data_IF_731434148966
#
_entry.id   IF_731434148966
#
_cell.length_a   1.000
_cell.length_b   1.000
_cell.length_c   1.000
_cell.angle_alpha   90.00
_cell.angle_beta   90.00
_cell.angle_gamma   90.00
#
_symmetry.space_group_name_H-M   'P 1'
#
loop_
_entity.id
_entity.type
_entity.pdbx_description
1 polymer ?
#
# COMPACT_ATOMS: atom_id res chain seq x y z
N UNK A 1 6.63 0.59 -21.00
CA UNK A 1 7.52 0.90 -19.36
C UNK A 1 6.76 -0.04 -18.12
N UNK A 2 7.93 -0.59 -17.22
CA UNK A 2 7.45 -0.97 -15.96
C UNK A 2 6.33 0.55 -15.75
N UNK A 3 6.64 1.11 -15.87
CA UNK A 3 6.08 2.43 -14.29
C UNK A 3 4.36 2.24 -15.23
N UNK A 4 4.32 1.89 -16.58
CA UNK A 4 2.72 1.95 -16.95
C UNK A 4 1.91 0.72 -16.36
N UNK A 5 2.80 -0.23 -16.20
CA UNK A 5 1.79 -1.33 -15.97
C UNK A 5 1.45 -1.89 -14.49
N UNK A 6 2.76 -0.97 -13.51
CA UNK A 6 2.41 -0.33 -12.53
C UNK A 6 0.93 0.24 -12.08
N UNK A 7 0.28 0.93 -12.75
CA UNK A 7 -1.06 1.79 -12.78
C UNK A 7 -2.58 0.73 -13.12
N UNK A 8 -1.71 -0.55 -13.48
CA UNK A 8 -3.13 -1.31 -13.85
C UNK A 8 -2.86 -2.51 -13.16
N UNK A 9 -3.90 -2.77 -12.78
CA UNK A 9 -3.91 -4.67 -11.67
C UNK A 9 -5.38 -4.90 -12.01
N UNK A 10 -5.19 -6.40 -12.27
CA UNK A 10 -6.34 -7.32 -11.55
C UNK A 10 -6.21 -7.26 -10.43
N UNK A 11 -8.28 -7.42 -9.91
CA UNK A 11 -8.61 -7.15 -8.43
C UNK A 11 -7.66 -8.99 -7.85
N UNK A 12 -8.02 -9.86 -8.57
CA UNK A 12 -7.09 -10.68 -8.21
C UNK A 12 -5.78 -10.58 -7.78
N UNK A 13 -4.94 -10.24 -8.81
CA UNK A 13 -3.60 -10.02 -8.91
C UNK A 13 -3.42 -9.23 -7.28
N UNK A 14 -4.41 -8.22 -7.18
CA UNK A 14 -4.17 -7.23 -5.35
C UNK A 14 -4.57 -8.10 -4.29
N UNK A 15 -5.95 -9.63 -4.49
CA UNK A 15 -5.96 -9.99 -3.48
C UNK A 15 -4.65 -11.12 -3.28
N UNK A 16 -4.17 -11.47 -4.43
CA UNK A 16 -2.53 -12.41 -3.82
C UNK A 16 -1.84 -11.73 -3.52
N UNK A 17 -1.36 -10.08 -3.85
CA UNK A 17 -0.10 -9.34 -3.49
C UNK A 17 -0.56 -8.66 -1.58
N UNK A 18 -1.94 -8.84 -1.31
CA UNK A 18 -2.18 -8.43 0.03
C UNK A 18 -2.59 -9.43 0.85
N UNK A 19 -2.88 -10.64 0.78
CA UNK A 19 -3.37 -12.10 1.55
C UNK A 19 -4.43 -11.93 1.82
N UNK A 20 -4.97 -10.65 0.80
CA UNK A 20 -7.06 -11.06 1.01
C UNK A 20 -7.49 -11.91 0.42
N UNK A 21 -9.09 -12.24 0.97
CA UNK A 21 -10.09 -12.90 -0.11
C UNK A 21 -10.58 -12.24 -1.98
N UNK A 22 -10.62 -12.60 -2.58
CA UNK A 22 -11.00 -11.92 -3.78
C UNK A 22 -12.47 -11.03 -3.61
N UNK A 23 -13.43 -11.86 -2.29
CA UNK A 23 -14.77 -10.75 -2.19
C UNK A 23 -14.50 -9.65 -1.48
N UNK A 24 -13.45 -9.60 -0.39
CA UNK A 24 -13.13 -8.68 0.16
C UNK A 24 -13.05 -7.21 -1.01
N UNK A 25 -11.76 -8.12 -1.62
CA UNK A 25 -11.23 -6.94 -3.03
C UNK A 25 -12.60 -6.39 -3.56
N UNK A 26 -13.42 -7.54 -4.14
CA UNK A 26 -13.86 -6.49 -4.94
C UNK A 26 -15.10 -5.51 -4.30
N UNK A 27 -15.43 -5.81 -2.88
CA UNK A 27 -16.30 -4.71 -2.18
C UNK A 27 -15.38 -3.26 -2.52
N UNK A 28 -14.31 -3.52 -1.87
CA UNK A 28 -13.32 -2.39 -1.75
C UNK A 28 -13.49 -1.88 -3.10
N UNK A 29 -12.96 -2.64 -3.89
CA UNK A 29 -13.01 -2.25 -5.51
C UNK A 29 -14.37 -1.42 -6.07
N UNK A 30 -15.59 -1.75 -5.58
CA UNK A 30 -16.50 -1.00 -6.22
C UNK A 30 -16.63 0.43 -5.17
N UNK A 31 -16.40 0.41 -3.95
CA UNK A 31 -16.63 0.92 -3.48
C UNK A 31 -15.62 2.13 -3.99
N UNK A 32 -14.45 2.15 -4.16
CA UNK A 32 -13.71 2.83 -4.68
C UNK A 32 -13.69 3.66 -6.18
N UNK A 33 -14.28 2.75 -7.12
CA UNK A 33 -14.74 3.09 -8.46
C UNK A 33 -16.27 4.06 -7.71
N UNK A 34 -17.00 3.95 -7.50
CA UNK A 34 -18.21 4.68 -7.19
C UNK A 34 -17.76 6.23 -6.82
N UNK A 35 -16.76 6.00 -5.69
CA UNK A 35 -15.95 7.50 -5.30
C UNK A 35 -15.44 8.24 -6.66
N UNK A 36 -14.95 7.51 -7.28
CA UNK A 36 -13.99 8.34 -8.73
C UNK A 36 -12.50 7.74 -8.44
N UNK A 37 -12.22 7.11 -7.43
CA UNK A 37 -10.52 6.78 -7.43
C UNK A 37 -9.88 5.61 -8.15
N UNK A 38 -10.79 5.42 -8.91
CA UNK A 38 -10.50 4.04 -9.84
C UNK A 38 -11.22 3.62 -11.08
N UNK A 39 -10.76 3.15 -12.08
CA UNK A 39 -11.75 2.66 -13.36
C UNK A 39 -11.42 1.96 -13.01
N UNK A 40 -12.20 0.28 -13.88
CA UNK A 40 -12.25 -0.70 -14.43
C UNK A 40 -12.19 -1.12 -15.72
N UNK A 41 -11.63 -1.84 -16.34
CA UNK A 41 -12.44 -2.18 -18.06
C UNK A 41 -12.91 -3.52 -17.59
N UNK A 42 -13.34 -4.25 -18.78
CA UNK A 42 -14.12 -5.34 -18.94
C UNK A 42 -13.74 -6.38 -18.82
N UNK A 43 -12.42 -6.33 -18.73
CA UNK A 43 -11.34 -7.44 -18.01
C UNK A 43 -10.75 -7.14 -17.13
N UNK A 44 -11.42 -6.83 -16.34
CA UNK A 44 -11.02 -6.50 -14.92
C UNK A 44 -9.90 -5.78 -14.65
N UNK A 45 -9.09 -5.08 -15.18
CA UNK A 45 -7.78 -4.40 -14.98
C UNK A 45 -8.07 -2.77 -14.85
N UNK A 46 -7.54 -2.44 -13.79
CA UNK A 46 -7.47 -1.28 -12.54
C UNK A 46 -7.10 -0.19 -13.40
N UNK A 47 -7.67 1.32 -13.46
CA UNK A 47 -6.64 2.37 -13.44
C UNK A 47 -6.94 3.27 -12.42
N UNK A 48 -5.78 3.94 -12.07
CA UNK A 48 -6.20 4.50 -10.69
C UNK A 48 -6.30 6.00 -11.44
N UNK A 49 -7.31 6.26 -10.60
CA UNK A 49 -7.95 7.84 -11.60
C UNK A 49 -7.02 9.10 -10.68
N UNK A 50 -6.54 9.91 -10.82
CA UNK A 50 -5.80 11.18 -10.35
C UNK A 50 -5.96 11.31 -8.84
N UNK A 51 -7.24 11.26 -8.23
CA UNK A 51 -7.26 11.41 -6.62
C UNK A 51 -6.59 9.67 -5.86
N UNK A 52 -7.24 8.54 -7.01
CA UNK A 52 -7.19 7.40 -5.94
C UNK A 52 -5.50 6.68 -6.49
N UNK A 53 -4.52 7.74 -6.97
CA UNK A 53 -2.99 7.79 -7.57
C UNK A 53 -2.73 8.44 -6.27
N UNK A 54 -2.99 9.37 -6.02
CA UNK A 54 -2.64 10.57 -4.87
C UNK A 54 -2.74 9.30 -3.41
N UNK A 55 -3.63 9.08 -3.22
CA UNK A 55 -3.63 8.24 -2.19
C UNK A 55 -3.07 7.19 -1.98
N UNK A 56 -3.31 6.17 -3.19
CA UNK A 56 -2.08 5.24 -2.93
C UNK A 56 -0.77 5.27 -3.21
N UNK A 57 -0.13 6.43 -3.73
CA UNK A 57 0.82 6.61 -3.46
C UNK A 57 1.28 6.69 -2.13
N UNK A 58 0.65 7.85 -1.58
CA UNK A 58 0.73 8.11 -0.04
C UNK A 58 0.35 6.48 0.86
N UNK A 59 0.11 5.66 0.97
CA UNK A 59 -0.68 4.29 1.35
C UNK A 59 0.66 3.51 1.20
N UNK A 60 1.04 3.69 0.02
CA UNK A 60 2.03 2.59 -0.72
C UNK A 60 3.59 3.41 0.34
N UNK A 61 3.97 4.83 0.51
CA UNK A 61 4.96 5.08 0.92
C UNK A 61 5.05 4.96 2.47
N UNK A 62 4.09 5.11 3.05
CA UNK A 62 3.77 4.66 4.50
C UNK A 62 3.97 3.29 4.69
N UNK A 63 3.81 2.19 3.96
CA UNK A 63 4.02 0.53 4.00
C UNK A 63 4.96 -0.01 3.95
N UNK A 64 5.91 1.20 2.86
CA UNK A 64 7.15 0.73 2.37
C UNK A 64 8.12 1.03 3.70
N UNK A 65 8.60 2.40 4.77
CA UNK A 65 8.75 2.94 5.37
C UNK A 65 8.33 2.29 7.05
N UNK A 66 6.92 1.66 7.26
CA UNK A 66 7.10 0.83 8.31
C UNK A 66 7.59 -0.49 8.08
N UNK A 67 7.05 -1.16 7.02
CA UNK A 67 8.24 -2.31 6.60
C UNK A 67 9.68 -2.23 6.83
N UNK A 68 10.03 -1.53 6.01
CA UNK A 68 11.84 -1.50 6.47
C UNK A 68 11.80 -0.88 7.80
N UNK A 69 11.36 0.33 8.70
CA UNK A 69 11.58 0.08 10.05
C UNK A 69 10.73 -1.31 10.86
N UNK A 70 10.30 -1.97 11.00
CA UNK A 70 9.94 -3.34 11.00
C UNK A 70 11.22 -4.51 11.39
N UNK A 71 11.62 -4.31 9.37
CA UNK A 71 12.84 -5.48 9.28
C UNK A 71 14.21 -4.51 10.06
N UNK A 72 14.48 -3.79 10.15
CA UNK A 72 15.20 -2.98 11.35
C UNK A 72 15.64 -3.06 12.41
N UNK A 73 14.06 -3.53 13.08
CA UNK A 73 14.07 -3.88 14.17
C UNK A 73 14.55 -5.40 14.44
N UNK A 74 14.13 -6.17 13.39
CA UNK A 74 14.73 -7.36 14.01
C UNK A 74 13.70 -8.77 13.42
N UNK A 75 12.44 -7.85 12.92
CA UNK A 75 11.10 -8.72 11.96
C UNK A 75 11.28 -9.26 11.05
N UNK A 76 10.66 -10.49 10.99
CA UNK A 76 10.93 -10.86 9.78
C UNK A 76 10.06 -10.22 8.79
N UNK A 77 11.02 -10.04 7.49
CA UNK A 77 10.33 -9.32 6.10
C UNK A 77 8.64 -9.51 5.83
N UNK A 78 8.25 -10.78 6.41
CA UNK A 78 6.86 -11.15 5.78
C UNK A 78 5.81 -10.90 6.72
N UNK A 79 6.21 -11.18 8.28
CA UNK A 79 5.60 -10.51 9.15
C UNK A 79 5.42 -8.86 9.37
N UNK A 80 6.61 -8.58 8.82
CA UNK A 80 7.04 -6.58 8.59
C UNK A 80 5.50 -6.59 8.03
N UNK A 81 5.47 -6.85 6.99
CA UNK A 81 4.95 -6.20 5.81
C UNK A 81 3.66 -6.56 5.96
N UNK A 82 2.92 -7.79 6.71
CA UNK A 82 2.07 -7.80 6.92
C UNK A 82 1.18 -6.61 8.19
N UNK A 83 2.05 -6.55 9.36
CA UNK A 83 2.01 -6.02 10.04
C UNK A 83 1.55 -4.26 9.80
N UNK A 84 3.07 -3.67 9.00
CA UNK A 84 2.57 -2.63 8.23
C UNK A 84 1.20 -2.40 7.30
N UNK A 85 0.58 -3.55 6.74
CA UNK A 85 -0.44 -3.21 5.70
C UNK A 85 -1.41 -3.36 6.89
N UNK A 86 -1.43 -3.62 7.89
CA UNK A 86 -2.65 -3.47 9.12
C UNK A 86 -2.58 -2.44 9.52
N UNK A 87 -1.59 -1.80 10.24
CA UNK A 87 -1.12 -0.12 11.01
C UNK A 87 -1.05 1.20 10.13
N UNK A 88 -0.80 0.88 8.34
CA UNK A 88 -0.79 2.13 7.63
C UNK A 88 -1.98 2.89 7.37
N UNK A 89 -3.28 2.79 8.21
CA UNK A 89 -3.90 3.23 7.43
C UNK A 89 -4.70 3.98 9.14
N UNK A 90 -4.33 3.16 10.29
CA UNK A 90 -4.69 3.57 10.82
C UNK A 90 -3.70 4.71 12.19
N UNK A 91 -2.27 5.07 11.81
CA UNK A 91 -2.03 5.72 12.15
C UNK A 91 -1.67 7.67 11.77
N UNK A 92 -1.78 8.23 12.73
CA UNK A 92 -2.02 9.62 12.53
C UNK A 92 -0.58 9.66 11.30
N UNK A 93 -0.97 11.26 10.81
CA UNK A 93 0.20 11.57 10.50
C UNK A 93 1.30 12.40 11.31
N UNK A 94 1.13 13.09 12.51
CA UNK A 94 1.84 13.21 13.57
C UNK A 94 2.38 11.68 14.25
N UNK A 95 1.93 11.08 14.22
CA UNK A 95 2.74 9.56 14.92
C UNK A 95 3.74 8.87 13.88
N UNK A 96 2.84 8.88 12.74
CA UNK A 96 3.84 8.11 11.38
C UNK A 96 5.06 9.07 11.04
N UNK A 97 4.97 11.28 11.12
CA UNK A 97 6.07 11.00 10.69
C UNK A 97 7.04 11.51 12.15
N UNK A 98 6.87 11.23 13.20
CA UNK A 98 7.37 11.03 14.52
C UNK A 98 8.57 9.84 14.44
N UNK A 99 7.77 9.03 13.85
CA UNK A 99 8.21 7.45 13.88
C UNK A 99 9.55 7.68 12.39
N UNK A 100 8.89 7.83 11.48
CA UNK A 100 9.91 8.30 10.03
C UNK A 100 11.09 8.87 10.84
N UNK A 101 11.13 10.29 11.36
CA UNK A 101 12.11 10.87 11.65
C UNK A 101 13.28 10.27 12.44
N UNK A 102 12.24 9.36 13.46
CA UNK A 102 13.19 8.84 14.41
C UNK A 102 13.98 7.65 13.61
N UNK A 103 13.61 6.75 12.94
CA UNK A 103 13.87 6.01 12.06
C UNK A 103 15.06 6.19 11.34
N UNK A 104 14.77 7.49 10.78
CA UNK A 104 16.08 8.04 10.03
C UNK A 104 17.40 8.34 10.50
N UNK A 105 16.91 8.92 11.72
CA UNK A 105 17.89 9.06 12.84
C UNK A 105 18.95 8.20 13.08
N UNK A 106 18.10 6.87 12.96
CA UNK A 106 19.08 5.43 12.95
C UNK A 106 19.43 4.90 12.07
N UNK A 107 19.10 5.28 10.37
CA UNK A 107 19.45 4.63 9.56
C UNK A 107 18.83 3.23 9.29
N UNK A 108 17.68 3.42 9.84
CA UNK A 108 16.52 2.66 9.38
C UNK A 108 15.87 1.82 8.51
N UNK A 109 15.50 3.14 7.76
CA UNK A 109 15.26 3.35 6.04
C UNK A 109 15.96 3.28 4.83
N UNK A 110 17.34 2.92 5.02
CA UNK A 110 17.89 2.50 3.45
C UNK A 110 17.07 1.46 3.51
N UNK A 111 17.68 1.51 1.86
CA UNK A 111 17.55 0.43 0.75
C UNK A 111 18.80 -0.50 0.89
N UNK A 112 18.33 -2.20 1.21
CA UNK A 112 19.40 -2.70 1.17
C UNK A 112 20.16 -2.99 -0.29
#
# INVERSE_FOLDING_TARGET
SSAASDVYKRQIDIATEMGVTKPSVSIAMKNLRQAGYISMDGAGYITLEPPGLEIATRIYGRHKKLTRFFVALGVDPTVASHDACKIEHDLSAETFEKLVAFAESQHMLKES
#
